data_IF_420243816376
#
_entry.id   IF_420243816376
#
_cell.length_a   1.000
_cell.length_b   1.000
_cell.length_c   1.000
_cell.angle_alpha   90.00
_cell.angle_beta   90.00
_cell.angle_gamma   90.00
#
_symmetry.space_group_name_H-M   'P 1'
#
loop_
_entity.id
_entity.type
_entity.pdbx_description
1 polymer ?
#
# COMPACT_ATOMS: atom_id res chain seq x y z
N UNK A 1 19.37 8.10 12.21
CA UNK A 1 18.46 8.90 12.07
C UNK A 1 17.74 8.16 13.38
N UNK A 2 17.54 9.47 13.65
CA UNK A 2 15.96 9.90 15.17
C UNK A 2 15.30 9.41 14.34
N UNK A 3 13.98 7.65 14.72
CA UNK A 3 12.83 7.45 14.06
C UNK A 3 12.04 8.77 15.45
N UNK A 4 11.46 9.32 14.51
CA UNK A 4 10.14 10.14 15.22
C UNK A 4 8.62 9.92 14.68
N UNK A 5 7.67 10.41 15.92
CA UNK A 5 6.83 10.20 15.68
C UNK A 5 5.90 10.69 14.28
N UNK A 6 6.95 11.65 13.73
CA UNK A 6 6.36 12.16 11.91
C UNK A 6 6.57 11.37 11.59
N UNK A 7 7.67 10.52 11.13
CA UNK A 7 7.87 9.30 10.50
C UNK A 7 6.81 8.27 10.47
N UNK A 8 6.46 7.85 11.88
CA UNK A 8 5.42 7.12 11.73
C UNK A 8 4.14 7.28 11.11
N UNK A 9 3.64 8.69 11.23
CA UNK A 9 2.62 9.73 10.86
C UNK A 9 2.93 9.14 8.88
N UNK A 10 4.23 9.32 8.13
CA UNK A 10 4.34 9.48 7.00
C UNK A 10 4.07 8.08 6.44
N UNK A 11 4.57 7.51 7.54
CA UNK A 11 4.85 5.42 7.16
C UNK A 11 2.95 5.22 6.90
N UNK A 12 2.50 5.49 7.96
CA UNK A 12 1.03 4.95 7.85
C UNK A 12 0.17 5.42 6.82
N UNK A 13 0.39 7.21 6.50
CA UNK A 13 0.06 7.67 5.40
C UNK A 13 0.49 7.36 3.95
N UNK A 14 1.06 6.95 3.67
CA UNK A 14 1.95 6.22 2.76
C UNK A 14 0.83 5.12 2.49
N UNK A 15 1.11 4.48 3.51
CA UNK A 15 0.49 3.15 3.35
C UNK A 15 -1.03 3.16 3.24
N UNK A 16 -1.91 4.01 4.11
CA UNK A 16 -3.02 4.38 4.25
C UNK A 16 -3.36 4.82 2.19
N UNK A 17 -2.58 5.76 1.65
CA UNK A 17 -2.61 6.13 0.80
C UNK A 17 -2.18 5.21 -1.03
N UNK A 18 -1.57 4.13 -0.41
CA UNK A 18 -1.57 3.12 -1.29
C UNK A 18 -2.51 2.23 -1.18
N UNK A 19 -3.30 2.00 -0.07
CA UNK A 19 -4.10 0.49 -0.12
C UNK A 19 -5.40 1.61 -0.88
N UNK A 20 -5.77 2.78 -0.97
CA UNK A 20 -6.96 3.55 -1.38
C UNK A 20 -6.61 3.82 -2.48
N UNK A 21 -5.59 3.88 -3.30
CA UNK A 21 -5.04 4.02 -4.94
C UNK A 21 -5.05 2.29 -5.30
N UNK A 22 -4.94 1.63 -5.12
CA UNK A 22 -5.10 0.11 -5.52
C UNK A 22 -6.42 -0.52 -4.80
N UNK A 23 -7.02 0.20 -4.27
CA UNK A 23 -8.17 -0.46 -4.44
C UNK A 23 -9.31 -0.02 -5.38
N UNK A 24 -9.10 1.72 -5.96
CA UNK A 24 -9.52 2.18 -6.98
C UNK A 24 -9.09 1.39 -8.17
N UNK A 25 -7.88 1.24 -8.51
CA UNK A 25 -7.37 0.52 -9.33
C UNK A 25 -7.52 -1.32 -9.67
N UNK A 26 -8.33 -1.80 -8.78
CA UNK A 26 -8.91 -3.11 -8.69
C UNK A 26 -10.26 -2.69 -9.71
N UNK A 27 -11.19 -1.81 -8.71
CA UNK A 27 -12.31 -1.70 -9.23
C UNK A 27 -12.44 -1.13 -10.65
N UNK A 28 -11.24 -0.45 -11.29
CA UNK A 28 -11.25 -0.08 -12.51
C UNK A 28 -10.49 -1.39 -13.29
N UNK A 29 -10.15 -2.14 -12.74
CA UNK A 29 -9.69 -3.61 -13.55
C UNK A 29 -10.93 -4.44 -13.71
N UNK A 30 -11.24 -4.40 -12.64
CA UNK A 30 -12.68 -5.45 -12.73
C UNK A 30 -13.95 -4.86 -13.58
N UNK A 31 -13.83 -3.45 -14.04
CA UNK A 31 -14.90 -2.59 -14.82
C UNK A 31 -14.14 -2.66 -16.11
N UNK A 32 -13.13 -3.27 -16.48
CA UNK A 32 -12.19 -3.13 -17.93
C UNK A 32 -12.22 -4.92 -18.49
N UNK A 33 -13.13 -4.67 -19.54
CA UNK A 33 -13.39 -5.99 -20.54
C UNK A 33 -12.88 -6.02 -21.86
N UNK A 34 -12.57 -7.04 -22.56
CA UNK A 34 -12.10 -7.57 -23.48
C UNK A 34 -10.35 -7.24 -23.82
N UNK A 35 -9.80 -7.23 -22.78
CA UNK A 35 -8.28 -6.79 -22.89
C UNK A 35 -7.71 -8.50 -22.93
N UNK A 36 -6.15 -8.58 -23.32
CA UNK A 36 -5.49 -9.81 -23.44
C UNK A 36 -5.58 -10.36 -21.73
N UNK A 37 -5.20 -11.92 -21.74
CA UNK A 37 -4.54 -11.89 -20.32
C UNK A 37 -3.70 -11.21 -19.63
N UNK A 38 -2.79 -11.39 -20.22
CA UNK A 38 -1.43 -10.56 -19.93
C UNK A 38 -1.44 -9.04 -19.66
N UNK A 39 -2.27 -8.73 -19.90
CA UNK A 39 -3.23 -7.11 -19.02
C UNK A 39 -3.36 -7.63 -17.88
N UNK A 40 -4.27 -8.68 -17.62
CA UNK A 40 -5.01 -8.41 -16.32
C UNK A 40 -4.31 -9.37 -15.10
N UNK A 41 -3.50 -10.27 -15.59
CA UNK A 41 -1.73 -10.55 -15.03
C UNK A 41 -0.56 -9.62 -14.57
N UNK A 42 -0.21 -8.56 -15.50
CA UNK A 42 0.40 -7.64 -14.76
C UNK A 42 -0.38 -6.66 -13.53
N UNK A 43 -0.99 -6.05 -14.14
CA UNK A 43 -2.18 -5.38 -12.98
C UNK A 43 -2.55 -6.12 -11.89
N UNK A 44 -2.54 -7.33 -11.90
CA UNK A 44 -2.81 -8.13 -10.57
C UNK A 44 -1.55 -8.07 -10.20
N UNK A 45 -0.56 -8.53 -10.54
CA UNK A 45 0.74 -8.47 -9.80
C UNK A 45 1.22 -7.19 -9.25
N UNK A 46 1.13 -6.62 -10.30
CA UNK A 46 1.35 -5.20 -9.45
C UNK A 46 0.39 -4.28 -8.49
N UNK A 47 -1.03 -4.52 -8.41
CA UNK A 47 -1.92 -4.58 -7.18
C UNK A 47 -0.72 -5.33 -6.14
N UNK A 48 -1.09 -6.73 -6.55
CA UNK A 48 -0.52 -7.41 -5.30
C UNK A 48 0.86 -6.97 -4.38
N UNK A 49 1.63 -6.70 -5.10
CA UNK A 49 2.99 -6.24 -4.73
C UNK A 49 3.15 -5.25 -4.22
N UNK A 50 2.17 -4.03 -4.48
CA UNK A 50 1.73 -3.09 -3.89
C UNK A 50 1.12 -2.91 -2.57
N UNK A 51 0.04 -3.66 -2.43
CA UNK A 51 -0.81 -3.84 -0.83
C UNK A 51 0.35 -4.63 -0.47
N UNK A 52 1.16 -5.35 -0.68
CA UNK A 52 2.38 -6.30 0.20
C UNK A 52 3.34 -4.81 0.63
N UNK A 53 3.93 -4.02 -0.01
CA UNK A 53 4.55 -3.34 0.26
C UNK A 53 3.70 -2.30 1.39
N UNK A 54 2.30 -1.86 1.27
CA UNK A 54 1.58 -1.14 2.24
C UNK A 54 1.29 -1.88 3.40
N UNK A 55 1.24 -3.02 3.36
CA UNK A 55 1.34 -4.01 4.90
C UNK A 55 2.43 -4.27 5.41
N UNK A 56 3.62 -3.56 5.11
CA UNK A 56 4.71 -3.88 5.78
C UNK A 56 5.04 -2.38 5.99
N UNK A 57 4.97 -1.19 5.33
CA UNK A 57 5.09 0.10 5.40
C UNK A 57 3.91 0.31 6.79
N UNK A 58 3.10 -0.20 6.86
CA UNK A 58 2.04 0.16 7.94
C UNK A 58 2.21 -0.92 9.73
N UNK A 59 2.82 -1.86 9.24
CA UNK A 59 3.36 -2.47 10.33
C UNK A 59 4.55 -1.90 10.80
N UNK A 60 5.95 -1.46 9.99
CA UNK A 60 6.78 -0.67 10.14
C UNK A 60 6.37 0.60 11.20
N UNK A 61 5.24 1.76 10.48
CA UNK A 61 5.05 2.82 10.86
C UNK A 61 3.96 2.18 12.42
N UNK A 62 3.55 1.64 12.57
CA UNK A 62 2.85 0.68 13.46
C UNK A 62 3.76 0.50 14.99
N UNK A 63 5.02 -0.15 14.34
CA UNK A 63 6.57 -0.43 15.21
C UNK A 63 6.68 0.84 15.80
N UNK A 64 6.90 1.83 14.92
CA UNK A 64 7.91 3.11 15.38
C UNK A 64 6.73 3.80 16.28
N UNK A 65 5.25 4.25 15.93
CA UNK A 65 4.63 4.71 16.84
C UNK A 65 4.53 3.95 18.60
N UNK A 66 4.56 2.83 18.18
CA UNK A 66 4.49 2.41 19.54
C UNK A 66 5.85 2.74 20.30
N UNK A 67 6.85 2.63 19.83
CA UNK A 67 8.36 2.81 20.45
C UNK A 67 8.61 4.37 20.59
N UNK A 68 7.67 4.83 20.28
CA UNK A 68 7.84 6.95 20.33
C UNK A 68 7.31 6.82 21.56
N UNK A 69 6.41 6.05 21.84
CA UNK A 69 4.67 6.31 23.10
C UNK A 69 5.35 6.35 23.91
N UNK A 70 6.50 6.11 24.81
CA UNK A 70 7.01 6.57 26.32
C UNK A 70 7.18 7.85 26.45
#
# INVERSE_FOLDING_TARGET
MKLTRRHALLLLGIALWNVLTYSVFIKNLMATESRPTAFYVAHTILIVVNLAIAAILAVWGLRVWRSTGS
#
